data_IF_636758968114
#
_entry.id   IF_636758968114
#
_cell.length_a   1.000
_cell.length_b   1.000
_cell.length_c   1.000
_cell.angle_alpha   90.00
_cell.angle_beta   90.00
_cell.angle_gamma   90.00
#
_symmetry.space_group_name_H-M   'P 1'
#
loop_
_entity.id
_entity.type
_entity.pdbx_description
1 polymer ?
#
# COMPACT_ATOMS: atom_id res chain seq x y z
N UNK A 1 -5.38 9.08 -6.95
CA UNK A 1 -3.61 9.12 -7.38
C UNK A 1 -3.43 7.59 -6.46
N UNK A 2 -3.51 6.42 -7.18
CA UNK A 2 -2.92 5.15 -6.26
C UNK A 2 -1.18 4.91 -6.96
N UNK A 3 -0.92 6.20 -6.46
CA UNK A 3 0.97 5.66 -6.80
C UNK A 3 2.07 4.99 -5.59
N UNK A 4 2.70 3.71 -5.84
CA UNK A 4 3.51 3.28 -4.97
C UNK A 4 3.83 3.87 -4.31
N UNK A 5 4.17 3.55 -2.86
CA UNK A 5 4.98 4.37 -2.02
C UNK A 5 6.54 4.28 -2.10
N UNK A 6 6.99 3.40 -2.88
CA UNK A 6 8.13 3.53 -3.04
C UNK A 6 8.79 3.47 -4.51
N UNK A 7 7.92 4.60 -4.83
CA UNK A 7 8.10 5.15 -6.68
C UNK A 7 9.37 5.77 -6.63
N UNK A 8 9.65 6.53 -5.25
CA UNK A 8 10.67 7.46 -5.22
C UNK A 8 12.35 6.34 -5.08
N UNK A 9 11.90 5.38 -4.16
CA UNK A 9 12.95 4.88 -3.95
C UNK A 9 13.55 3.87 -5.76
N UNK A 10 12.21 3.21 -6.25
CA UNK A 10 12.62 2.81 -7.49
C UNK A 10 13.51 3.60 -7.97
N UNK A 11 12.76 4.70 -8.41
CA UNK A 11 13.44 6.09 -9.45
C UNK A 11 14.81 5.92 -8.85
N UNK A 12 15.39 6.48 -7.23
CA UNK A 12 16.10 6.64 -7.05
C UNK A 12 17.26 5.24 -7.58
N UNK A 13 16.92 4.27 -7.34
CA UNK A 13 17.80 2.83 -7.57
C UNK A 13 18.23 3.07 -9.15
N UNK A 14 17.09 3.43 -10.22
CA UNK A 14 17.19 3.00 -11.50
C UNK A 14 18.18 4.34 -11.96
N UNK A 15 18.14 5.21 -11.56
CA UNK A 15 18.81 6.33 -12.03
C UNK A 15 20.33 6.31 -11.38
N UNK A 16 20.68 5.56 -10.74
CA UNK A 16 22.04 5.36 -9.37
C UNK A 16 22.53 4.13 -10.33
N UNK A 17 24.19 4.29 -10.48
CA UNK A 17 24.51 3.67 -11.43
C UNK A 17 25.18 2.58 -10.40
N UNK A 18 24.85 1.58 -9.42
CA UNK A 18 25.31 0.99 -8.69
C UNK A 18 26.03 2.09 -7.44
N UNK A 19 25.92 1.14 -5.65
CA UNK A 19 26.73 1.88 -4.79
C UNK A 19 28.33 2.62 -4.69
N UNK A 20 29.14 1.79 -5.53
CA UNK A 20 30.13 1.59 -5.86
C UNK A 20 31.01 0.91 -4.30
N UNK A 21 30.43 0.41 -3.01
CA UNK A 21 30.78 -0.27 -2.41
C UNK A 21 29.61 -0.90 -1.53
N UNK A 22 29.50 -2.16 -0.52
CA UNK A 22 29.07 -2.52 0.12
C UNK A 22 28.46 -2.07 1.27
N UNK A 23 29.35 -0.87 1.76
CA UNK A 23 28.78 0.07 3.00
C UNK A 23 27.86 1.05 2.00
N UNK A 24 28.06 1.40 1.25
CA UNK A 24 27.04 2.68 0.51
C UNK A 24 25.67 2.18 0.29
N UNK A 25 26.19 0.44 -0.15
CA UNK A 25 24.64 -0.32 -0.91
C UNK A 25 23.77 -0.07 0.21
N UNK A 26 24.27 -0.88 1.83
CA UNK A 26 23.53 -0.86 2.88
C UNK A 26 22.81 0.32 2.87
N UNK A 27 23.75 1.15 3.33
CA UNK A 27 23.36 2.76 3.17
C UNK A 27 22.12 3.25 2.96
N UNK A 28 22.29 3.07 1.78
CA UNK A 28 21.28 3.46 0.83
C UNK A 28 20.08 2.29 0.73
N UNK A 29 20.01 0.91 0.55
CA UNK A 29 19.00 0.12 1.13
C UNK A 29 18.31 0.44 2.36
N UNK A 30 18.89 1.49 3.76
CA UNK A 30 18.46 1.85 4.77
C UNK A 30 17.63 2.97 4.84
N UNK A 31 18.05 4.45 3.74
CA UNK A 31 18.30 5.68 3.96
C UNK A 31 16.97 5.77 2.65
N UNK A 32 16.88 5.30 1.95
CA UNK A 32 15.97 6.15 0.46
C UNK A 32 14.51 5.62 1.65
N UNK A 33 14.55 4.27 2.08
CA UNK A 33 12.85 3.88 2.66
C UNK A 33 12.75 4.72 3.93
N UNK A 34 13.52 4.51 4.53
CA UNK A 34 13.46 5.87 5.56
C UNK A 34 13.01 7.36 5.35
N UNK A 35 13.57 8.29 4.31
CA UNK A 35 12.94 9.21 3.38
C UNK A 35 11.70 9.10 3.09
N UNK A 36 11.77 8.35 2.80
CA UNK A 36 10.47 8.07 1.95
C UNK A 36 9.08 7.55 2.73
N UNK A 37 9.45 7.07 3.77
CA UNK A 37 8.30 7.19 4.86
C UNK A 37 7.69 8.33 5.88
N UNK A 38 8.97 9.39 5.65
CA UNK A 38 8.37 11.04 5.83
C UNK A 38 7.48 11.52 5.33
N UNK A 39 7.34 10.90 3.82
CA UNK A 39 6.44 11.67 2.59
C UNK A 39 5.24 10.49 2.58
N UNK A 40 4.87 9.74 3.29
CA UNK A 40 4.03 8.52 3.08
C UNK A 40 2.88 9.15 3.71
N UNK A 41 1.13 9.43 3.07
CA UNK A 41 0.29 9.95 3.33
C UNK A 41 -0.21 8.55 4.13
N UNK A 42 -0.92 8.96 5.10
CA UNK A 42 -1.91 8.15 6.10
C UNK A 42 -2.80 7.70 5.33
N UNK A 43 -3.50 6.69 5.18
CA UNK A 43 -4.57 5.45 4.56
C UNK A 43 -6.29 6.64 5.42
N UNK A 44 -6.77 7.44 4.84
CA UNK A 44 -7.74 7.49 4.76
C UNK A 44 -8.74 6.35 5.61
N UNK A 45 -9.18 5.25 4.65
CA UNK A 45 -9.55 4.25 5.36
C UNK A 45 -9.35 3.22 6.85
N UNK A 46 -8.42 3.28 7.09
CA UNK A 46 -7.00 2.76 7.60
C UNK A 46 -8.22 1.82 8.63
N UNK A 47 -9.65 2.22 9.21
CA UNK A 47 -10.33 1.55 10.29
C UNK A 47 -10.69 0.12 8.97
N UNK A 48 -10.84 0.10 8.00
CA UNK A 48 -11.62 -0.68 6.64
C UNK A 48 -10.57 -1.70 6.53
N UNK A 49 -9.16 -1.76 7.08
CA UNK A 49 -8.16 -2.31 6.51
C UNK A 49 -8.49 -3.64 7.03
N UNK A 50 -8.88 -3.99 8.47
CA UNK A 50 -9.36 -5.50 8.68
C UNK A 50 -10.07 -6.39 8.04
N UNK A 51 -11.11 -5.41 7.81
CA UNK A 51 -12.07 -6.16 6.69
C UNK A 51 -11.50 -6.56 4.97
N UNK A 52 -10.58 -5.49 4.60
CA UNK A 52 -9.66 -5.75 3.90
C UNK A 52 -9.07 -7.29 3.76
N UNK A 53 -8.34 -7.21 5.13
CA UNK A 53 -7.56 -8.00 5.48
C UNK A 53 -8.22 -9.48 5.10
N UNK A 54 -9.06 -9.76 5.86
CA UNK A 54 -10.25 -10.78 6.05
C UNK A 54 -10.97 -11.05 4.64
N UNK A 55 -10.62 -10.17 3.56
CA UNK A 55 -10.78 -10.67 2.52
C UNK A 55 -12.72 -10.20 1.65
N UNK A 56 -12.68 -9.22 2.50
CA UNK A 56 -14.43 -8.76 1.81
C UNK A 56 -13.81 -8.01 0.73
N UNK A 57 -14.54 -8.24 -0.32
CA UNK A 57 -14.48 -7.43 -1.09
C UNK A 57 -15.06 -5.81 -1.63
N UNK A 58 -14.18 -4.43 -1.91
CA UNK A 58 -14.29 -3.33 -1.71
C UNK A 58 -14.45 -3.28 -3.34
N UNK A 59 -15.23 -2.22 -4.00
CA UNK A 59 -15.82 -1.97 -5.58
C UNK A 59 -15.47 -0.55 -4.87
N UNK A 60 -14.81 0.46 -5.61
CA UNK A 60 -14.79 1.90 -5.66
C UNK A 60 -14.94 2.35 -4.06
N UNK A 61 -14.36 1.69 -3.33
CA UNK A 61 -14.19 1.73 -2.14
C UNK A 61 -15.53 1.87 -1.08
N UNK A 62 -16.73 0.82 -1.98
CA UNK A 62 -17.55 0.65 -1.28
C UNK A 62 -17.72 -1.05 -0.85
N UNK A 63 -18.07 -1.34 0.26
CA UNK A 63 -18.04 -2.71 0.51
C UNK A 63 -19.64 -3.59 -0.21
N UNK A 64 -19.45 -4.65 -0.60
CA UNK A 64 -20.13 -5.24 -0.97
C UNK A 64 -20.49 -6.10 -0.51
N UNK A 65 -22.01 -6.38 -0.12
CA UNK A 65 -22.70 -6.98 0.69
C UNK A 65 -22.37 -8.36 -0.05
N UNK A 66 -21.84 -9.59 0.66
CA UNK A 66 -21.68 -10.60 0.48
C UNK A 66 -23.31 -11.37 0.28
N UNK A 67 -23.08 -11.83 -0.99
CA UNK A 67 -24.51 -12.55 -1.27
C UNK A 67 -25.79 -13.28 -0.28
N UNK A 68 -24.84 -13.48 0.77
CA UNK A 68 -25.38 -14.09 2.01
C UNK A 68 -26.56 -12.89 2.56
N UNK A 69 -26.57 -11.38 2.68
CA UNK A 69 -27.05 -10.92 3.14
C UNK A 69 -28.25 -10.25 2.80
N UNK A 70 -28.12 -10.28 1.36
CA UNK A 70 -29.40 -10.27 -0.19
C UNK A 70 -30.36 -11.36 0.03
N UNK A 71 -30.26 -12.70 0.45
CA UNK A 71 -30.72 -13.41 0.82
C UNK A 71 -31.68 -13.26 2.10
N UNK A 72 -31.20 -13.14 2.49
CA UNK A 72 -31.76 -12.81 4.03
C UNK A 72 -33.08 -11.45 4.20
N UNK A 73 -32.89 -10.30 3.16
CA UNK A 73 -33.88 -9.46 3.18
C UNK A 73 -34.87 -9.60 1.89
N UNK A 74 -34.81 -10.38 1.30
CA UNK A 74 -35.85 -10.88 -0.26
C UNK A 74 -36.67 -12.08 0.48
N UNK A 75 -36.46 -12.29 1.56
CA UNK A 75 -37.22 -13.29 2.63
C UNK A 75 -38.63 -12.91 3.68
N UNK A 76 -38.43 -11.55 3.75
CA UNK A 76 -39.28 -10.78 5.01
C UNK A 76 -40.25 -10.07 3.86
#
# INVERSE_FOLDING_TARGET
MIESPFATVRLRQRVTRGAGSRTKGLLTAYKLPDMAQARWRRLDGAHLLPLVRAGIVFTDGVQQEGKASKARARAA
#
